data_IF_142625557095
#
_entry.id   IF_142625557095
#
_cell.length_a   1.000
_cell.length_b   1.000
_cell.length_c   1.000
_cell.angle_alpha   90.00
_cell.angle_beta   90.00
_cell.angle_gamma   90.00
#
_symmetry.space_group_name_H-M   'P 1'
#
loop_
_entity.id
_entity.type
_entity.pdbx_description
1 polymer ?
#
# COMPACT_ATOMS: atom_id res chain seq x y z
N UNK A 1 -7.09 -6.71 29.76
CA UNK A 1 -6.13 -6.41 29.16
C UNK A 1 -5.80 -4.45 29.14
N UNK A 2 -4.79 -4.32 28.35
CA UNK A 2 -4.48 -3.00 28.13
C UNK A 2 -4.38 -2.36 27.10
N UNK A 3 -5.46 -3.14 26.18
CA UNK A 3 -6.16 -2.49 24.76
C UNK A 3 -6.85 -1.04 24.55
N UNK A 4 -7.55 -0.56 25.53
CA UNK A 4 -8.04 0.61 26.01
C UNK A 4 -6.79 1.38 25.82
N UNK A 5 -5.81 1.61 26.54
CA UNK A 5 -4.79 2.17 26.60
C UNK A 5 -4.06 2.52 25.36
N UNK A 6 -3.56 0.78 24.55
CA UNK A 6 -3.35 0.78 23.82
C UNK A 6 -3.44 1.55 22.12
N UNK A 7 -4.84 1.60 22.45
CA UNK A 7 -5.53 2.71 21.39
C UNK A 7 -5.59 3.70 21.51
N UNK A 8 -5.60 4.55 22.24
CA UNK A 8 -5.11 5.67 22.68
C UNK A 8 -4.17 6.74 21.44
N UNK A 9 -5.44 7.66 20.99
CA UNK A 9 -4.48 8.75 20.28
C UNK A 9 -2.84 9.01 20.43
N UNK A 10 -2.36 8.83 19.45
CA UNK A 10 -0.54 9.68 19.82
C UNK A 10 -0.69 10.46 19.14
N UNK A 11 0.97 11.29 18.96
CA UNK A 11 1.24 12.45 18.61
C UNK A 11 1.86 11.65 16.84
N UNK A 12 1.76 12.13 15.90
CA UNK A 12 1.40 11.60 14.68
C UNK A 12 2.92 11.09 14.23
N UNK A 13 4.07 11.60 14.47
CA UNK A 13 5.35 11.44 14.33
C UNK A 13 6.60 10.68 15.34
N UNK A 14 5.62 10.12 16.68
CA UNK A 14 6.15 9.41 17.61
C UNK A 14 6.00 8.30 17.73
N UNK A 15 6.75 7.55 18.37
CA UNK A 15 6.46 6.07 18.92
C UNK A 15 4.76 6.16 20.11
N UNK A 16 4.12 5.54 19.40
CA UNK A 16 2.86 5.16 20.74
C UNK A 16 2.67 6.04 21.99
N UNK A 17 2.66 6.71 22.23
CA UNK A 17 2.46 6.97 23.56
C UNK A 17 2.79 5.66 25.14
N UNK A 18 1.56 4.90 24.58
CA UNK A 18 1.53 3.62 25.21
C UNK A 18 2.47 3.01 25.96
N UNK A 19 3.20 2.40 24.34
CA UNK A 19 4.60 2.00 23.74
C UNK A 19 5.73 2.86 24.55
N UNK A 20 5.86 3.99 24.18
CA UNK A 20 6.93 5.37 24.79
C UNK A 20 7.01 4.90 26.59
N UNK A 21 5.55 4.93 27.29
CA UNK A 21 5.19 4.85 28.59
C UNK A 21 5.89 2.99 28.97
N UNK A 22 5.74 2.31 28.40
CA UNK A 22 6.13 1.08 28.62
C UNK A 22 7.90 0.89 28.31
N UNK A 23 8.34 0.90 27.64
CA UNK A 23 9.55 1.65 27.04
C UNK A 23 9.98 1.82 28.27
N UNK A 24 10.01 2.99 28.51
CA UNK A 24 10.87 3.53 29.85
C UNK A 24 10.58 2.96 31.34
N UNK A 25 9.27 2.43 31.52
CA UNK A 25 9.42 1.66 32.90
C UNK A 25 9.84 -0.41 32.41
N UNK A 26 9.70 -0.78 31.45
CA UNK A 26 9.85 -2.16 31.32
C UNK A 26 10.82 -2.35 30.40
N UNK A 27 11.77 -1.82 29.40
CA UNK A 27 12.19 -1.62 28.44
C UNK A 27 11.96 -1.83 27.58
N UNK A 28 13.18 -2.10 26.34
CA UNK A 28 12.30 -2.09 24.95
C UNK A 28 11.65 -3.96 24.63
N UNK A 29 11.53 -4.82 25.31
CA UNK A 29 10.95 -5.45 25.51
C UNK A 29 10.04 -5.94 26.23
N UNK A 30 9.25 -6.03 26.20
CA UNK A 30 7.69 -6.59 27.54
C UNK A 30 6.91 -7.01 27.01
N UNK A 31 6.23 -7.66 28.18
CA UNK A 31 5.19 -8.46 27.91
C UNK A 31 3.86 -7.47 28.25
N UNK A 32 2.58 -7.80 27.65
CA UNK A 32 1.29 -7.05 27.67
C UNK A 32 0.20 -7.86 27.16
N UNK A 33 -1.16 -7.38 27.56
CA UNK A 33 -2.48 -7.84 27.28
C UNK A 33 -3.06 -7.06 26.01
N UNK A 34 -3.53 -7.20 24.85
CA UNK A 34 -4.09 -6.22 23.82
C UNK A 34 -4.75 -7.30 22.99
N UNK A 35 -6.21 -6.70 22.69
CA UNK A 35 -7.23 -7.37 22.23
C UNK A 35 -7.57 -9.40 22.57
N UNK A 36 -7.26 -9.15 24.04
CA UNK A 36 -7.50 -10.36 24.39
C UNK A 36 -6.16 -11.37 24.50
N UNK A 37 -5.59 -10.99 23.65
CA UNK A 37 -4.29 -11.78 23.45
C UNK A 37 -2.92 -11.92 24.24
N UNK A 38 -2.47 -12.48 25.08
CA UNK A 38 -1.30 -12.54 25.62
C UNK A 38 0.12 -12.11 24.63
N UNK A 39 0.59 -10.42 24.66
CA UNK A 39 1.47 -10.69 23.63
C UNK A 39 2.65 -10.03 23.92
N UNK A 40 4.26 -9.98 23.36
CA UNK A 40 5.33 -9.44 24.05
C UNK A 40 5.51 -8.26 22.59
N UNK A 41 5.59 -6.78 23.14
CA UNK A 41 6.24 -5.68 22.51
C UNK A 41 7.69 -5.86 22.35
N UNK A 42 8.27 -6.17 21.43
CA UNK A 42 9.52 -5.72 20.93
C UNK A 42 9.70 -4.20 19.96
N UNK A 43 10.49 -3.36 20.49
CA UNK A 43 11.18 -2.01 20.22
C UNK A 43 12.66 -2.22 20.14
N UNK A 44 13.23 -3.25 20.64
CA UNK A 44 14.65 -3.28 19.66
C UNK A 44 14.70 -4.10 18.35
N UNK A 45 15.62 -2.69 17.95
CA UNK A 45 15.85 -3.42 16.72
C UNK A 45 16.74 -4.70 16.37
N UNK A 46 17.80 -4.98 17.03
CA UNK A 46 18.46 -6.99 16.77
C UNK A 46 17.61 -7.40 16.89
N UNK A 47 16.48 -7.43 18.11
CA UNK A 47 15.12 -8.48 18.03
C UNK A 47 14.30 -8.67 17.18
N UNK A 48 14.18 -7.21 16.44
CA UNK A 48 13.01 -7.05 15.59
C UNK A 48 13.76 -7.97 14.21
N UNK A 49 15.07 -7.25 14.26
CA UNK A 49 15.69 -8.04 12.77
C UNK A 49 15.66 -10.23 12.91
N UNK A 50 16.20 -10.22 14.14
CA UNK A 50 15.64 -11.59 14.69
C UNK A 50 14.52 -12.56 13.99
N UNK A 51 13.70 -11.32 14.34
CA UNK A 51 11.76 -11.94 14.51
C UNK A 51 11.57 -12.01 12.78
N UNK A 52 12.08 -11.25 12.30
CA UNK A 52 11.89 -11.88 10.94
C UNK A 52 13.01 -12.40 9.90
N UNK A 53 14.20 -12.80 10.23
CA UNK A 53 14.98 -13.37 10.05
C UNK A 53 14.62 -15.03 10.35
N UNK A 54 13.52 -15.24 11.18
CA UNK A 54 12.65 -16.72 11.74
C UNK A 54 11.60 -16.63 11.27
N UNK A 55 11.12 -15.55 10.13
CA UNK A 55 9.46 -15.91 9.62
C UNK A 55 9.45 -17.13 9.44
N UNK A 56 8.09 -17.95 9.64
CA UNK A 56 7.85 -19.14 9.20
C UNK A 56 8.69 -20.45 9.46
N UNK A 57 9.36 -19.94 10.36
CA UNK A 57 10.38 -21.18 11.44
C UNK A 57 9.78 -20.67 12.87
N UNK A 58 10.46 -19.50 13.58
CA UNK A 58 9.83 -19.57 14.89
C UNK A 58 8.80 -18.46 15.30
N UNK A 59 8.54 -17.43 14.11
CA UNK A 59 7.76 -16.69 13.71
C UNK A 59 6.67 -16.74 12.91
N UNK A 60 5.33 -16.14 12.94
CA UNK A 60 4.31 -16.51 11.93
C UNK A 60 3.43 -15.04 12.41
N UNK A 61 2.76 -14.87 10.59
CA UNK A 61 1.70 -13.42 10.95
C UNK A 61 0.86 -14.06 11.67
N UNK A 62 0.78 -13.14 12.74
CA UNK A 62 0.02 -12.80 13.84
C UNK A 62 -1.32 -12.05 14.43
N UNK A 63 -1.15 -11.58 13.26
CA UNK A 63 -2.95 -10.84 12.68
C UNK A 63 -4.01 -10.84 13.73
N UNK A 64 -4.80 -9.85 14.14
CA UNK A 64 -5.75 -10.38 14.98
C UNK A 64 -7.35 -10.77 14.04
N UNK A 65 -7.92 -11.78 14.05
CA UNK A 65 -9.08 -12.18 13.17
C UNK A 65 -9.61 -11.10 12.37
N UNK A 66 -9.78 -10.29 12.81
CA UNK A 66 -10.61 -8.83 11.70
C UNK A 66 -10.29 -8.64 10.83
N UNK A 67 -8.78 -8.41 10.81
CA UNK A 67 -7.73 -8.68 9.48
C UNK A 67 -8.00 -9.84 8.86
N UNK A 68 -7.87 -10.90 9.18
CA UNK A 68 -8.04 -12.13 8.05
C UNK A 68 -9.53 -12.24 7.27
N UNK A 69 -10.21 -11.36 8.26
CA UNK A 69 -12.23 -11.23 7.34
C UNK A 69 -11.83 -10.33 6.31
N UNK A 70 -11.23 -9.35 6.34
CA UNK A 70 -11.01 -7.98 5.57
C UNK A 70 -10.23 -8.85 4.63
N UNK A 71 -9.12 -9.24 4.31
CA UNK A 71 -8.10 -9.55 3.79
C UNK A 71 -8.14 -10.78 3.09
N UNK A 72 -8.52 -11.80 3.51
CA UNK A 72 -8.22 -12.84 3.15
C UNK A 72 -7.23 -13.81 4.31
N UNK A 73 -8.01 -15.33 4.74
CA UNK A 73 -7.38 -15.86 5.55
C UNK A 73 -5.66 -16.14 4.75
N UNK A 74 -5.91 -17.00 3.57
CA UNK A 74 -4.80 -17.69 3.00
C UNK A 74 -4.21 -16.53 2.41
N UNK A 75 -3.83 -15.61 2.15
CA UNK A 75 -3.16 -14.70 2.08
C UNK A 75 -2.32 -13.69 2.93
N UNK A 76 -2.82 -13.28 4.14
CA UNK A 76 -2.10 -13.04 5.44
C UNK A 76 -1.34 -13.91 5.95
N UNK A 77 -1.98 -15.39 5.38
CA UNK A 77 -0.77 -16.46 5.62
C UNK A 77 0.51 -17.29 5.01
N UNK A 78 0.07 -16.83 3.86
CA UNK A 78 1.30 -16.71 3.31
C UNK A 78 2.28 -16.81 3.96
N UNK A 79 3.25 -18.20 3.38
CA UNK A 79 4.66 -18.33 3.99
C UNK A 79 5.69 -17.83 3.63
N UNK A 80 6.53 -16.46 3.93
CA UNK A 80 7.56 -15.51 3.62
C UNK A 80 8.26 -15.69 2.53
N UNK A 81 8.32 -17.14 2.00
CA UNK A 81 9.48 -17.50 0.81
C UNK A 81 8.00 -17.70 -0.50
N UNK A 82 7.21 -18.15 -0.06
CA UNK A 82 6.09 -18.15 -1.06
C UNK A 82 5.52 -16.68 -1.60
N UNK A 83 5.41 -15.89 -0.36
CA UNK A 83 5.22 -14.61 -0.61
C UNK A 83 5.82 -13.53 -1.22
N UNK A 84 7.20 -13.99 -0.61
CA UNK A 84 8.34 -13.44 -1.98
C UNK A 84 8.47 -13.39 -3.13
N UNK A 85 8.20 -14.79 -3.07
CA UNK A 85 8.45 -15.23 -5.13
C UNK A 85 7.03 -14.64 -5.50
N UNK A 86 6.03 -14.79 -5.39
CA UNK A 86 4.93 -13.74 -5.49
C UNK A 86 4.96 -12.48 -6.13
N UNK A 87 5.28 -12.03 -4.93
CA UNK A 87 5.41 -10.34 -4.80
C UNK A 87 6.64 -9.83 -5.68
N UNK A 88 7.38 -10.87 -5.83
CA UNK A 88 8.80 -10.15 -7.02
C UNK A 88 8.19 -10.63 -7.92
N UNK A 89 7.09 -11.61 -8.57
CA UNK A 89 6.43 -12.13 -9.74
C UNK A 89 5.74 -11.27 -10.19
N UNK A 90 4.79 -10.35 -9.25
CA UNK A 90 3.83 -9.17 -9.28
C UNK A 90 4.32 -8.26 -9.53
N UNK A 91 5.50 -7.68 -8.42
CA UNK A 91 6.21 -6.28 -9.19
C UNK A 91 6.75 -5.96 -10.03
N UNK A 92 7.10 -7.55 -10.57
CA UNK A 92 7.59 -7.28 -12.23
C UNK A 92 6.66 -7.07 -12.82
N UNK A 93 5.49 -7.85 -12.55
CA UNK A 93 4.20 -7.57 -13.88
C UNK A 93 3.35 -5.93 -14.00
N UNK A 94 3.37 -5.90 -12.15
CA UNK A 94 2.77 -4.55 -12.26
C UNK A 94 3.86 -3.41 -12.78
N UNK A 95 4.94 -3.33 -12.46
CA UNK A 95 6.10 -2.09 -12.33
C UNK A 95 6.84 -2.70 -13.55
N UNK A 96 6.72 -3.79 -14.89
CA UNK A 96 7.42 -4.21 -15.46
C UNK A 96 9.22 -4.23 -15.63
N UNK A 97 9.76 -4.08 -16.37
CA UNK A 97 10.93 -4.74 -16.47
C UNK A 97 11.76 -3.36 -16.17
N UNK A 98 12.85 -2.99 -16.42
CA UNK A 98 13.63 -1.93 -15.94
C UNK A 98 13.10 -1.11 -17.62
N UNK A 99 13.24 -1.71 -18.54
CA UNK A 99 12.64 -1.12 -19.87
C UNK A 99 10.94 -0.50 -19.80
N UNK A 100 10.76 -1.33 -19.17
CA UNK A 100 9.02 -0.77 -18.90
C UNK A 100 8.99 0.61 -17.84
N UNK A 101 9.89 0.47 -16.82
CA UNK A 101 9.88 1.73 -16.28
C UNK A 101 10.18 3.21 -16.57
N UNK A 102 11.06 2.98 -17.74
CA UNK A 102 11.82 3.79 -18.81
C UNK A 102 10.35 4.57 -19.29
N UNK A 103 9.08 3.93 -19.77
CA UNK A 103 7.68 4.49 -20.65
C UNK A 103 7.08 4.74 -19.44
N UNK A 104 7.04 4.24 -18.13
CA UNK A 104 6.13 4.24 -17.30
C UNK A 104 6.60 5.80 -16.65
N UNK A 105 7.27 6.08 -16.16
CA UNK A 105 7.88 7.16 -15.43
C UNK A 105 7.42 8.39 -16.19
N UNK A 106 7.54 8.45 -17.45
CA UNK A 106 6.93 9.65 -18.31
C UNK A 106 6.00 9.80 -18.58
N UNK A 107 4.71 8.95 -18.35
CA UNK A 107 3.53 8.63 -18.27
C UNK A 107 2.60 8.72 -16.99
N UNK A 108 3.47 8.61 -16.34
CA UNK A 108 2.91 8.91 -14.81
C UNK A 108 3.09 10.10 -14.26
N UNK A 109 4.71 10.59 -14.76
CA UNK A 109 4.59 12.19 -14.66
C UNK A 109 3.78 12.88 -15.61
N UNK A 110 3.28 12.61 -16.17
CA UNK A 110 2.40 13.64 -17.31
C UNK A 110 0.95 13.85 -16.44
N UNK A 111 0.41 12.25 -16.10
CA UNK A 111 -1.02 11.93 -15.60
C UNK A 111 -0.96 12.95 -14.07
N UNK A 112 -0.26 12.23 -13.35
CA UNK A 112 0.37 13.49 -11.63
C UNK A 112 0.21 14.41 -12.29
N UNK A 113 0.74 15.56 -12.86
CA UNK A 113 0.65 16.96 -13.40
C UNK A 113 -0.34 17.41 -13.94
N UNK A 114 -0.87 17.17 -14.75
CA UNK A 114 -2.32 17.44 -15.31
C UNK A 114 -2.98 17.09 -14.72
N UNK A 115 -3.56 15.99 -13.43
CA UNK A 115 -4.73 15.32 -12.25
C UNK A 115 -3.96 17.13 -11.61
N UNK A 116 -2.88 17.29 -10.88
CA UNK A 116 -2.80 18.20 -9.63
C UNK A 116 -3.23 19.74 -10.24
N UNK A 117 -2.78 20.08 -11.70
CA UNK A 117 -2.82 21.48 -11.86
C UNK A 117 -4.66 21.38 -12.25
N UNK A 118 -5.09 20.59 -12.48
CA UNK A 118 -6.56 20.55 -12.93
C UNK A 118 -7.11 21.06 -11.04
N UNK A 119 -6.78 19.74 -10.53
CA UNK A 119 -7.38 19.94 -8.46
C UNK A 119 -6.98 21.31 -8.47
N UNK A 120 -5.72 21.97 -8.78
CA UNK A 120 -5.49 23.13 -8.29
C UNK A 120 -6.12 24.60 -8.50
N UNK A 121 -6.32 24.41 -9.90
CA UNK A 121 -7.64 25.75 -10.34
C UNK A 121 -9.10 25.41 -9.29
N UNK A 122 -9.24 24.26 -8.97
CA UNK A 122 -10.63 24.37 -7.94
C UNK A 122 -10.38 24.79 -6.58
N UNK A 123 -9.27 25.05 -6.38
CA UNK A 123 -9.09 25.34 -4.65
C UNK A 123 -8.18 24.73 -3.82
N UNK A 124 -8.93 24.09 -3.18
CA UNK A 124 -8.39 22.86 -2.04
C UNK A 124 -8.99 22.10 -2.35
N UNK A 125 -8.00 20.85 -2.27
CA UNK A 125 -8.10 19.50 -2.50
C UNK A 125 -7.78 18.52 -1.17
N UNK A 126 -7.50 17.28 -0.85
CA UNK A 126 -7.58 16.51 -0.32
C UNK A 126 -6.18 15.25 -1.25
N UNK A 127 -5.16 15.85 -0.68
CA UNK A 127 -3.59 15.08 -1.23
C UNK A 127 -3.90 13.62 -1.22
N UNK A 128 -4.12 13.17 -0.17
CA UNK A 128 -4.16 11.62 0.34
C UNK A 128 -4.93 11.12 -0.57
N UNK A 129 -6.26 11.62 -0.80
CA UNK A 129 -7.72 11.08 -1.57
C UNK A 129 -7.15 11.06 -3.23
N UNK A 130 -6.98 12.46 -4.08
CA UNK A 130 -6.13 12.65 -5.31
C UNK A 130 -5.20 11.64 -5.61
N UNK A 131 -4.63 11.45 -4.90
CA UNK A 131 -2.99 10.22 -4.70
C UNK A 131 -3.76 8.84 -4.78
N UNK A 132 -4.41 8.45 -3.99
CA UNK A 132 -5.41 7.27 -3.42
C UNK A 132 -6.02 6.47 -4.86
N UNK A 133 -7.06 7.66 -5.53
CA UNK A 133 -7.62 7.79 -7.09
C UNK A 133 -6.56 7.88 -8.17
N UNK A 134 -5.68 8.03 -8.41
CA UNK A 134 -4.44 8.08 -9.32
C UNK A 134 -4.14 6.91 -8.80
N UNK A 135 -3.58 6.31 -8.39
CA UNK A 135 -2.50 5.11 -7.93
C UNK A 135 -3.89 3.64 -8.18
N UNK A 136 -5.00 4.37 -8.05
CA UNK A 136 -6.05 2.93 -8.16
C UNK A 136 -6.45 2.96 -10.06
N UNK A 137 -6.37 3.83 -10.43
CA UNK A 137 -6.26 4.09 -11.61
C UNK A 137 -5.64 3.89 -12.26
N UNK A 138 -4.26 3.86 -12.30
CA UNK A 138 -3.08 3.26 -12.71
C UNK A 138 -3.15 1.91 -12.74
N UNK A 139 -3.43 1.24 -11.29
CA UNK A 139 -2.77 -0.36 -10.65
C UNK A 139 -4.25 -1.54 -11.37
N UNK A 140 -5.61 -0.35 -11.46
CA UNK A 140 -6.51 -1.73 -11.77
C UNK A 140 -6.11 -1.94 -13.32
N UNK A 141 -6.37 -1.41 -14.34
CA UNK A 141 -6.20 -2.19 -15.31
C UNK A 141 -4.70 -3.09 -15.28
N UNK A 142 -3.60 -2.85 -14.45
CA UNK A 142 -2.27 -3.94 -14.15
C UNK A 142 -2.76 -5.10 -13.77
N UNK A 143 -3.91 -5.06 -12.89
CA UNK A 143 -4.20 -6.14 -11.58
C UNK A 143 -5.54 -6.74 -12.64
N UNK A 144 -6.48 -5.94 -13.33
CA UNK A 144 -7.40 -6.54 -14.00
C UNK A 144 -7.96 -6.01 -15.14
N UNK A 145 -7.34 -6.20 -16.27
CA UNK A 145 -7.27 -5.56 -17.44
C UNK A 145 -9.23 -5.55 -18.42
N UNK A 146 -9.51 -5.29 -19.30
CA UNK A 146 -10.70 -5.58 -20.03
C UNK A 146 -12.11 -5.22 -19.46
N UNK A 147 -12.34 -4.41 -18.26
CA UNK A 147 -13.24 -4.65 -17.33
C UNK A 147 -14.13 -3.49 -18.35
N UNK A 148 -15.75 -3.40 -17.92
CA UNK A 148 -16.24 -2.64 -18.72
C UNK A 148 -16.38 -1.41 -17.57
N UNK A 149 -16.71 -0.17 -18.63
CA UNK A 149 -16.38 1.06 -17.80
C UNK A 149 -16.92 1.41 -16.66
N UNK A 150 -18.62 0.58 -16.45
CA UNK A 150 -18.73 0.81 -15.19
C UNK A 150 -18.78 -0.61 -14.38
N UNK A 151 -18.32 -1.11 -14.57
CA UNK A 151 -17.82 -2.10 -14.02
C UNK A 151 -16.35 -1.95 -13.31
N UNK A 152 -15.69 -1.54 -14.18
CA UNK A 152 -14.33 -0.82 -13.57
C UNK A 152 -14.83 0.29 -12.29
N UNK A 153 -15.44 1.50 -12.83
CA UNK A 153 -15.56 2.14 -12.06
C UNK A 153 -16.49 1.93 -10.55
N UNK A 154 -17.03 1.14 -10.81
CA UNK A 154 -17.86 0.26 -9.16
C UNK A 154 -16.85 -0.49 -8.39
N UNK A 155 -15.61 -1.22 -9.12
CA UNK A 155 -14.49 -1.68 -8.41
C UNK A 155 -13.38 -0.80 -7.82
N UNK A 156 -13.43 0.42 -8.56
CA UNK A 156 -12.67 1.40 -8.11
C UNK A 156 -13.22 2.19 -7.10
N UNK A 157 -14.76 2.61 -6.79
CA UNK A 157 -15.58 3.38 -5.63
C UNK A 157 -15.63 1.97 -4.47
N UNK A 158 -15.37 0.69 -4.71
CA UNK A 158 -15.50 -0.58 -4.03
C UNK A 158 -13.91 -0.54 -2.79
N UNK A 159 -13.28 -0.19 -3.97
CA UNK A 159 -11.36 -0.18 -3.35
C UNK A 159 -11.10 0.87 -2.59
N UNK A 160 -11.69 2.30 -3.33
CA UNK A 160 -11.88 3.54 -2.64
C UNK A 160 -12.35 3.38 -0.86
N UNK A 161 -13.42 2.44 -0.73
CA UNK A 161 -13.94 2.02 0.61
C UNK A 161 -12.99 1.37 1.29
N UNK A 162 -12.24 0.67 1.24
CA UNK A 162 -11.30 -0.05 2.35
C UNK A 162 -10.33 0.68 2.35
N UNK A 163 -10.75 1.13 4.27
CA UNK A 163 -9.96 2.13 4.99
C UNK A 163 -9.66 0.75 5.77
N UNK A 164 -8.44 1.59 6.94
CA UNK A 164 -8.42 1.22 8.20
C UNK A 164 -8.72 1.65 9.59
N UNK A 165 -9.73 2.69 9.30
CA UNK A 165 -10.57 3.58 10.00
C UNK A 165 -10.58 2.83 11.09
N UNK A 166 -11.71 1.51 10.90
CA UNK A 166 -12.44 0.50 11.54
C UNK A 166 -11.19 -0.20 12.72
N UNK A 167 -9.94 0.04 12.96
CA UNK A 167 -8.80 -0.50 13.32
C UNK A 167 -8.18 0.51 13.91
N UNK A 168 -8.27 1.44 13.42
CA UNK A 168 -7.26 3.00 14.08
C UNK A 168 -8.40 3.47 15.13
N UNK A 169 -9.37 3.21 15.73
CA UNK A 169 -10.29 3.68 16.60
C UNK A 169 -11.24 2.53 16.88
N UNK A 170 -10.58 1.17 17.61
CA UNK A 170 -12.03 0.39 17.95
C UNK A 170 -13.00 0.64 18.62
N UNK A 171 -12.73 1.55 19.45
CA UNK A 171 -13.52 2.71 20.71
C UNK A 171 -14.70 3.24 20.31
N UNK A 172 -14.41 4.00 19.23
CA UNK A 172 -15.44 4.73 18.32
C UNK A 172 -16.63 4.57 17.83
N UNK A 173 -17.82 4.81 17.93
CA UNK A 173 -19.42 4.69 17.44
C UNK A 173 -19.26 4.44 15.84
N UNK A 174 -18.13 5.11 15.75
CA UNK A 174 -17.92 5.16 14.10
C UNK A 174 -17.61 4.12 13.79
N UNK A 175 -16.64 3.13 14.27
CA UNK A 175 -16.06 2.43 13.53
C UNK A 175 -16.38 1.21 13.01
N UNK A 176 -18.09 0.61 13.71
CA UNK A 176 -18.65 -0.03 13.36
C UNK A 176 -19.32 0.24 11.95
N UNK A 177 -19.99 1.29 11.57
CA UNK A 177 -19.80 1.77 10.06
C UNK A 177 -19.40 1.79 9.23
N UNK A 178 -18.32 1.93 9.72
CA UNK A 178 -16.85 1.68 8.92
C UNK A 178 -16.46 0.14 8.48
N UNK A 179 -16.87 -0.57 9.48
CA UNK A 179 -16.22 -2.07 9.25
C UNK A 179 -17.07 -2.72 8.47
N UNK A 180 -18.41 -2.25 8.91
CA UNK A 180 -19.88 -2.99 8.09
C UNK A 180 -19.56 -2.25 6.29
N UNK A 181 -19.54 -0.88 6.17
CA UNK A 181 -19.43 -0.77 4.97
C UNK A 181 -17.84 -0.89 4.15
N UNK A 182 -16.37 -1.40 5.10
CA UNK A 182 -15.40 -2.14 4.73
C UNK A 182 -15.71 -3.81 4.34
N UNK A 183 -16.52 -4.47 5.07
CA UNK A 183 -16.75 -5.84 4.79
C UNK A 183 -18.00 -5.71 3.39
N UNK A 184 -18.68 -4.77 3.38
CA UNK A 184 -19.71 -4.88 1.93
C UNK A 184 -19.16 -4.65 0.72
N UNK A 185 -18.07 -3.44 0.72
CA UNK A 185 -17.41 -3.37 -0.19
C UNK A 185 -16.32 -4.27 -1.00
N UNK A 186 -15.43 -5.19 0.08
CA UNK A 186 -14.94 -5.80 0.47
C UNK A 186 -15.66 -7.33 -0.56
N UNK A 187 -16.84 -7.66 -0.26
CA UNK A 187 -18.03 -8.20 -0.53
C UNK A 187 -18.52 -8.04 -2.52
N UNK A 188 -18.65 -6.76 -2.74
CA UNK A 188 -18.89 -6.39 -3.78
C UNK A 188 -17.58 -6.42 -4.96
N UNK A 189 -16.14 -5.94 -4.50
CA UNK A 189 -14.99 -6.18 -5.20
C UNK A 189 -14.84 -7.35 -5.53
N UNK A 190 -14.44 -8.58 -4.17
CA UNK A 190 -14.29 -9.84 -5.02
C UNK A 190 -15.57 -10.51 -5.75
N UNK A 191 -16.33 -10.07 -5.70
CA UNK A 191 -17.62 -10.49 -6.70
C UNK A 191 -17.38 -10.09 -8.23
N UNK A 192 -16.82 -8.55 -8.57
CA UNK A 192 -16.36 -8.43 -9.59
C UNK A 192 -14.82 -8.98 -10.11
N UNK A 193 -14.19 -9.22 -9.21
CA UNK A 193 -12.70 -9.98 -9.45
C UNK A 193 -13.06 -11.40 -9.76
N UNK A 194 -13.85 -12.41 -8.78
CA UNK A 194 -14.72 -13.71 -9.56
C UNK A 194 -14.90 -14.01 -10.58
N UNK A 195 -16.19 -12.53 -10.95
CA UNK A 195 -16.58 -12.59 -12.50
C UNK A 195 -15.38 -12.73 -13.48
N UNK A 196 -14.62 -11.77 -13.07
CA UNK A 196 -13.47 -11.15 -14.70
C UNK A 196 -12.58 -12.41 -14.64
N UNK A 197 -12.45 -13.06 -13.71
CA UNK A 197 -11.95 -14.54 -13.86
C UNK A 197 -12.53 -16.15 -14.09
N UNK A 198 -14.11 -15.77 -14.05
CA UNK A 198 -14.61 -16.51 -14.52
C UNK A 198 -14.83 -16.44 -16.18
N UNK A 199 -14.58 -14.93 -16.56
CA UNK A 199 -15.13 -14.74 -17.77
C UNK A 199 -13.79 -14.81 -18.62
N UNK A 200 -12.37 -14.50 -18.27
CA UNK A 200 -11.01 -15.14 -18.09
C UNK A 200 -10.96 -16.35 -19.01
N UNK A 201 -11.14 -17.30 -17.90
CA UNK A 201 -11.06 -18.73 -18.00
C UNK A 201 -12.42 -19.34 -19.00
N UNK A 202 -13.48 -18.58 -19.51
CA UNK A 202 -14.40 -19.27 -20.50
C UNK A 202 -14.01 -18.79 -21.40
N UNK A 203 -13.26 -17.38 -22.12
CA UNK A 203 -12.71 -16.84 -23.36
C UNK A 203 -11.49 -17.69 -23.86
N UNK A 204 -10.98 -17.99 -22.77
CA UNK A 204 -9.78 -18.34 -23.18
C UNK A 204 -8.19 -17.50 -23.72
N UNK A 205 -8.90 -16.03 -23.19
CA UNK A 205 -8.16 -14.99 -23.43
C UNK A 205 -7.12 -14.39 -23.02
N UNK A 206 -6.23 -14.47 -23.24
CA UNK A 206 -4.66 -13.95 -22.41
C UNK A 206 -4.63 -13.00 -22.45
N UNK A 207 -4.10 -12.25 -21.30
CA UNK A 207 -3.91 -11.05 -21.26
C UNK A 207 -2.38 -10.47 -20.30
N UNK A 208 -1.88 -9.07 -20.41
CA UNK A 208 -0.18 -8.90 -19.80
C UNK A 208 -0.93 -8.68 -18.65
N UNK A 209 -1.74 -8.69 -18.10
CA UNK A 209 -2.18 -8.27 -16.46
C UNK A 209 -2.06 -9.71 -15.30
N UNK A 210 -2.08 -9.48 -14.01
CA UNK A 210 -1.95 -10.26 -13.20
C UNK A 210 -3.27 -10.76 -12.82
N UNK A 211 -4.19 -10.63 -13.41
CA UNK A 211 -5.43 -11.92 -13.32
C UNK A 211 -5.00 -12.80 -14.35
N UNK A 212 -4.26 -12.74 -15.25
CA UNK A 212 -3.62 -13.92 -16.40
C UNK A 212 -2.71 -14.75 -15.37
N UNK A 213 -2.00 -14.17 -14.71
CA UNK A 213 -0.79 -14.79 -14.59
C UNK A 213 -1.42 -15.74 -13.31
N UNK A 214 -2.20 -15.05 -12.51
CA UNK A 214 -3.08 -15.87 -11.44
C UNK A 214 -3.85 -17.25 -11.72
N UNK A 215 -4.47 -16.92 -13.25
CA UNK A 215 -4.69 -18.21 -13.72
C UNK A 215 -4.17 -18.59 -14.55
N UNK A 216 -2.79 -19.30 -15.02
CA UNK A 216 -2.02 -19.68 -15.05
C UNK A 216 -0.90 -20.41 -13.80
N UNK A 217 -1.40 -20.03 -12.74
CA UNK A 217 -0.63 -20.68 -11.49
C UNK A 217 -2.21 -21.13 -11.42
N UNK A 218 -3.19 -21.27 -10.96
CA UNK A 218 -4.36 -22.34 -10.37
C UNK A 218 -4.49 -23.41 -11.45
N UNK A 219 -3.33 -23.14 -12.60
CA UNK A 219 -3.84 -24.66 -13.87
C UNK A 219 -2.31 -25.52 -13.41
N UNK A 220 -1.44 -25.10 -12.58
CA UNK A 220 -0.36 -25.93 -12.26
C UNK A 220 -0.77 -27.01 -11.71
N UNK A 221 -0.71 -28.43 -11.04
CA UNK A 221 -0.78 -29.45 -10.13
C UNK A 221 0.00 -29.34 -9.23
N UNK A 222 1.06 -28.57 -8.71
CA UNK A 222 1.20 -27.83 -7.75
C UNK A 222 0.75 -26.71 -7.38
N UNK A 223 -0.03 -26.24 -7.79
CA UNK A 223 -0.65 -24.99 -7.59
C UNK A 223 -0.42 -24.42 -5.49
N UNK A 224 -0.50 -23.51 -5.20
CA UNK A 224 -0.26 -22.78 -3.50
C UNK A 224 -1.63 -22.20 -3.60
N UNK A 225 -2.05 -21.78 -5.05
CA UNK A 225 -3.39 -21.56 -4.66
C UNK A 225 -4.83 -21.61 -5.01
N UNK A 226 -5.58 -21.74 -4.28
CA UNK A 226 -6.88 -22.26 -4.71
C UNK A 226 -7.77 -20.61 -5.42
N UNK A 227 -9.24 -20.93 -6.17
CA UNK A 227 -9.85 -20.08 -6.73
C UNK A 227 -9.90 -18.66 -5.58
N UNK A 228 -10.19 -19.00 -4.60
CA UNK A 228 -10.41 -17.81 -3.42
C UNK A 228 -9.41 -17.33 -2.59
N UNK A 229 -7.74 -18.13 -2.86
CA UNK A 229 -6.80 -17.57 -1.80
C UNK A 229 -6.35 -16.22 -3.75
N UNK A 230 -6.29 -16.99 -4.52
CA UNK A 230 -6.24 -15.86 -5.69
C UNK A 230 -6.77 -14.96 -5.79
N UNK A 231 -8.33 -14.41 -5.67
CA UNK A 231 -8.52 -13.43 -5.75
C UNK A 231 -8.71 -12.55 -4.31
N UNK A 232 -8.53 -12.89 -3.21
CA UNK A 232 -7.78 -13.02 -2.39
C UNK A 232 -6.91 -11.91 -2.36
N UNK A 233 -5.91 -12.31 -2.75
CA UNK A 233 -4.59 -11.79 -3.13
C UNK A 233 -4.41 -10.64 -3.86
N UNK A 234 -5.72 -10.54 -5.41
CA UNK A 234 -5.30 -9.54 -5.82
C UNK A 234 -6.29 -8.72 -5.15
N UNK A 235 -6.94 -8.80 -4.49
CA UNK A 235 -7.85 -7.39 -3.78
C UNK A 235 -6.87 -7.00 -2.76
N UNK A 236 -6.03 -8.26 -2.47
CA UNK A 236 -4.96 -7.21 -0.84
C UNK A 236 -4.08 -6.48 -1.68
N UNK A 237 -3.06 -6.98 -2.78
CA UNK A 237 -2.31 -5.75 -3.56
C UNK A 237 -2.91 -4.73 -4.12
N UNK A 238 -4.30 -4.90 -4.68
CA UNK A 238 -5.27 -3.54 -4.74
C UNK A 238 -5.38 -2.75 -3.71
N UNK A 239 -5.18 -2.84 -2.51
CA UNK A 239 -5.61 -2.20 -1.42
C UNK A 239 -3.50 -1.92 -0.79
N UNK A 240 -2.80 -2.59 -1.10
CA UNK A 240 -1.23 -2.20 -0.34
C UNK A 240 -0.67 -1.41 -1.19
N UNK A 241 -0.91 -1.35 -2.47
CA UNK A 241 -0.47 -0.54 -3.28
C UNK A 241 -0.61 0.87 -3.01
N UNK A 242 -2.54 0.88 -2.96
CA UNK A 242 -3.07 2.05 -2.81
C UNK A 242 -2.15 2.82 -0.98
N UNK A 243 -2.54 2.29 0.07
CA UNK A 243 -2.78 3.05 1.29
C UNK A 243 -1.53 3.13 1.48
N UNK A 244 -0.34 2.56 1.29
CA UNK A 244 0.97 2.73 1.64
C UNK A 244 1.85 4.25 0.97
N UNK A 245 1.63 4.19 -0.67
CA UNK A 245 1.74 5.49 -1.72
C UNK A 245 1.12 6.44 -1.31
N UNK A 246 -0.35 6.68 -0.87
CA UNK A 246 -1.29 7.86 -0.81
C UNK A 246 -0.67 8.49 0.94
N UNK A 247 -0.55 7.50 1.50
CA UNK A 247 -0.17 7.82 2.91
C UNK A 247 1.10 8.70 3.09
N UNK A 248 2.25 7.86 2.36
CA UNK A 248 3.42 8.30 2.61
C UNK A 248 3.74 9.81 1.84
N UNK A 249 2.85 9.84 0.46
CA UNK A 249 2.76 11.37 -0.48
C UNK A 249 2.39 12.46 0.25
N UNK A 250 0.98 12.31 1.04
CA UNK A 250 0.02 12.72 1.67
C UNK A 250 1.33 14.02 2.51
N UNK A 251 2.10 12.89 3.62
CA UNK A 251 3.39 13.33 4.72
C UNK A 251 4.34 13.63 4.12
N UNK A 252 4.68 13.34 2.81
CA UNK A 252 5.62 14.04 2.24
C UNK A 252 5.44 15.42 1.75
N UNK A 253 4.32 16.14 1.37
CA UNK A 253 3.81 16.80 1.33
C UNK A 253 4.04 18.19 2.39
N UNK A 254 2.67 17.58 3.41
CA UNK A 254 2.90 17.93 4.86
C UNK A 254 4.48 18.09 5.40
N UNK A 255 5.08 17.52 5.33
CA UNK A 255 6.54 17.64 5.59
C UNK A 255 7.62 19.05 4.79
N UNK A 256 7.19 18.78 3.50
CA UNK A 256 7.56 19.82 2.45
C UNK A 256 6.92 20.78 2.55
N UNK A 257 6.03 21.18 3.07
CA UNK A 257 4.91 22.41 3.30
C UNK A 257 5.64 23.16 4.85
N UNK A 258 6.35 22.18 5.60
CA UNK A 258 6.62 23.00 6.82
C UNK A 258 8.17 23.29 6.58
N UNK A 259 8.51 22.95 5.70
CA UNK A 259 10.52 23.22 5.52
C UNK A 259 10.55 24.43 3.94
N UNK A 260 10.86 24.96 4.38
CA UNK A 260 10.53 26.16 3.34
C UNK A 260 11.75 25.71 2.43
N UNK A 261 12.77 25.99 3.31
CA UNK A 261 14.53 25.41 2.65
C UNK A 261 14.28 23.92 1.92
N UNK A 262 13.86 23.01 1.84
CA UNK A 262 13.12 21.60 1.81
C UNK A 262 12.83 22.20 0.12
N UNK A 263 11.71 22.68 0.14
CA UNK A 263 11.07 23.26 -0.81
C UNK A 263 11.81 23.80 -1.90
N UNK A 264 12.82 25.06 -1.24
CA UNK A 264 13.52 25.34 -2.14
C UNK A 264 14.31 24.82 -2.76
N UNK A 265 15.18 24.47 -1.87
CA UNK A 265 16.35 22.77 -2.67
C UNK A 265 15.16 22.13 -3.57
N UNK A 266 14.22 21.36 -3.51
CA UNK A 266 13.67 20.81 -4.32
C UNK A 266 13.47 21.67 -5.54
N UNK A 267 12.97 22.77 -5.41
CA UNK A 267 12.38 23.66 -6.60
C UNK A 267 13.78 23.72 -7.13
N UNK A 268 14.89 23.95 -6.61
CA UNK A 268 16.55 24.19 -7.20
C UNK A 268 16.60 22.91 -8.12
N UNK A 269 16.65 21.79 -7.50
CA UNK A 269 16.73 20.30 -8.38
C UNK A 269 15.99 20.29 -9.64
N UNK A 270 14.97 20.36 -9.74
CA UNK A 270 13.94 20.04 -10.20
C UNK A 270 13.99 21.26 -11.28
N UNK A 271 14.04 22.47 -11.51
CA UNK A 271 14.33 23.74 -12.24
C UNK A 271 15.37 23.10 -13.23
N UNK A 272 17.07 23.01 -12.63
CA UNK A 272 18.08 22.26 -13.49
C UNK A 272 18.07 21.20 -14.24
N UNK A 273 17.00 20.21 -13.57
CA UNK A 273 16.67 18.91 -14.79
C UNK A 273 15.77 19.52 -16.05
N UNK A 274 14.71 20.37 -15.63
CA UNK A 274 14.27 20.98 -16.61
C UNK A 274 14.84 21.96 -17.55
N UNK A 275 15.96 22.56 -17.13
CA UNK A 275 17.02 23.88 -17.99
C UNK A 275 17.71 22.85 -18.94
N UNK A 276 18.12 21.75 -18.08
CA UNK A 276 18.99 20.46 -19.22
C UNK A 276 17.97 20.32 -20.04
N UNK A 277 16.92 20.22 -20.35
CA UNK A 277 16.36 19.13 -20.92
C UNK A 277 16.06 19.99 -22.29
N UNK A 278 16.22 19.01 -23.53
CA UNK A 278 16.36 19.36 -25.05
C UNK A 278 14.45 19.82 -25.05
N UNK A 279 13.92 18.78 -24.87
CA UNK A 279 12.18 19.46 -24.70
C UNK A 279 12.09 19.43 -23.19
N UNK A 280 11.60 21.07 -23.08
CA UNK A 280 11.15 20.92 -21.56
C UNK A 280 9.36 20.41 -21.59
N UNK A 281 8.79 20.41 -22.03
CA UNK A 281 7.35 19.52 -22.08
C UNK A 281 7.74 18.27 -22.06
N UNK A 282 8.65 17.51 -22.11
CA UNK A 282 9.15 16.27 -21.94
C UNK A 282 8.96 15.87 -20.30
N UNK A 283 7.93 14.93 -20.48
CA UNK A 283 8.19 14.14 -19.17
C UNK A 283 8.97 13.64 -18.38
N UNK A 284 9.41 13.10 -17.00
CA UNK A 284 10.60 12.89 -16.21
C UNK A 284 10.85 11.46 -16.95
N UNK A 285 11.64 11.22 -17.26
CA UNK A 285 12.95 10.22 -17.64
C UNK A 285 13.45 9.60 -16.26
N UNK A 286 13.79 8.15 -16.62
CA UNK A 286 14.31 7.74 -16.03
C UNK A 286 15.66 7.54 -15.55
N UNK A 287 16.55 7.98 -16.36
CA UNK A 287 17.72 8.56 -16.41
C UNK A 287 17.41 9.48 -15.21
N UNK A 288 16.80 10.81 -15.41
CA UNK A 288 16.77 11.77 -14.65
C UNK A 288 16.33 11.56 -13.01
N UNK A 289 15.34 10.48 -12.85
CA UNK A 289 14.88 9.87 -12.02
C UNK A 289 16.05 9.09 -10.79
N UNK A 290 17.06 8.79 -12.05
CA UNK A 290 18.11 7.80 -11.29
C UNK A 290 19.11 8.68 -10.79
N UNK A 291 19.59 9.83 -11.64
CA UNK A 291 20.98 10.46 -11.28
C UNK A 291 20.58 11.64 -11.36
N UNK A 292 19.72 12.30 -11.44
CA UNK A 292 19.37 13.47 -11.09
C UNK A 292 18.37 14.30 -9.97
N UNK A 293 17.50 13.60 -9.39
CA UNK A 293 16.85 13.82 -8.42
C UNK A 293 17.20 13.24 -6.93
N UNK A 294 18.80 13.47 -6.54
CA UNK A 294 19.53 13.09 -5.51
C UNK A 294 18.60 13.66 -4.24
N UNK A 295 18.35 15.13 -4.32
CA UNK A 295 17.83 15.42 -2.92
C UNK A 295 16.63 15.01 -3.04
N UNK A 296 15.33 15.35 -4.03
CA UNK A 296 14.74 14.56 -4.03
C UNK A 296 14.27 12.89 -3.29
N UNK A 297 15.39 11.95 -3.77
CA UNK A 297 15.25 11.05 -3.30
C UNK A 297 15.71 10.76 -1.31
N UNK A 298 16.71 11.86 -1.46
CA UNK A 298 16.65 12.14 0.27
C UNK A 298 15.31 12.24 1.26
N UNK A 299 14.79 13.10 0.25
CA UNK A 299 13.29 13.89 1.06
C UNK A 299 12.50 12.53 0.97
N UNK A 300 12.40 11.69 -0.18
CA UNK A 300 11.48 10.69 0.01
C UNK A 300 12.08 9.85 0.91
N UNK A 301 13.23 9.35 1.34
CA UNK A 301 14.14 8.35 2.06
C UNK A 301 13.50 9.23 3.81
N UNK A 302 13.70 10.47 4.06
CA UNK A 302 13.12 11.22 5.06
C UNK A 302 11.47 11.15 5.56
N UNK A 303 10.92 11.38 4.56
CA UNK A 303 9.69 11.19 4.00
C UNK A 303 8.97 9.71 4.66
N UNK A 304 9.92 9.11 4.67
CA UNK A 304 9.63 7.23 4.98
C UNK A 304 9.94 7.22 6.53
N UNK A 305 11.39 7.45 6.54
CA UNK A 305 11.73 6.99 7.70
C UNK A 305 10.55 8.00 9.12
N UNK A 306 10.12 9.38 8.62
CA UNK A 306 9.03 10.08 9.68
C UNK A 306 7.57 9.45 9.44
N UNK A 307 7.36 9.21 8.56
CA UNK A 307 5.70 8.48 8.35
C UNK A 307 5.65 7.48 8.84
N UNK A 308 6.53 6.39 9.45
CA UNK A 308 6.40 4.99 9.80
C UNK A 308 4.59 4.78 9.83
N UNK A 309 4.49 4.53 8.58
CA UNK A 309 2.86 4.32 8.43
C UNK A 309 2.25 2.94 8.58
N UNK A 310 3.43 2.05 9.04
CA UNK A 310 2.92 0.56 9.68
C UNK A 310 3.77 0.24 11.27
N UNK A 311 3.52 1.42 12.08
CA UNK A 311 3.86 1.54 13.17
C UNK A 311 4.04 0.05 14.05
N UNK A 312 3.32 -1.02 13.85
CA UNK A 312 3.37 -2.22 14.23
C UNK A 312 3.19 -3.27 13.31
N UNK A 313 3.47 -4.76 13.39
CA UNK A 313 3.60 -5.86 12.81
C UNK A 313 3.16 -7.09 13.96
N UNK A 314 2.32 -7.21 13.54
CA UNK A 314 2.01 -9.09 14.14
C UNK A 314 2.59 -9.77 14.00
N UNK A 315 3.24 -10.40 14.92
CA UNK A 315 3.88 -12.02 14.31
C UNK A 315 3.91 -13.11 16.19
#
# INVERSE_FOLDING_TARGET
GETIDFFKPSGFSDILSFVKKRMTRYGPLFRTNILGSKIVISTDPDVNFQIFRQENTCFESGYPDIFYKVFGRDTLFMDAVNLHKYVKKISTEILGTEGLKRTMIGVMDRAIRDHFTSKASQGSFDVRKEVNSLVLAYMTPKLISNLKPETQSKLLDNLNDISLDWFQSIFSLSTWKSLIKVLKSRGEALQVMKDALRMRKESKEKQGDFLNTMLEELEKEDSLFDQGSAIDLIFLLSFVTREGTSGCTALAVRFISKNPKVLAELKREHKAIVENRKDKEAGVSWEEYRHNMTFTNMVINESLRLSNTTPLLFR
#
